data_IF_414947983502
#
_entry.id   IF_414947983502
#
_cell.length_a   1.000
_cell.length_b   1.000
_cell.length_c   1.000
_cell.angle_alpha   90.00
_cell.angle_beta   90.00
_cell.angle_gamma   90.00
#
_symmetry.space_group_name_H-M   'P 1'
#
loop_
_entity.id
_entity.type
_entity.pdbx_description
1 polymer ?
#
# COMPACT_ATOMS: atom_id res chain seq x y z
N UNK A 1 -4.87 5.59 22.80
CA UNK A 1 -5.52 5.36 21.97
C UNK A 1 -4.90 4.73 20.76
N UNK A 2 -3.92 6.02 20.14
CA UNK A 2 -2.86 5.31 19.07
C UNK A 2 -2.17 4.36 18.93
N UNK A 3 -1.53 3.52 20.35
CA UNK A 3 -0.87 2.33 20.06
C UNK A 3 -1.86 1.34 20.01
N UNK A 4 -3.50 1.16 20.67
CA UNK A 4 -4.34 -0.19 20.30
C UNK A 4 -4.90 -0.05 18.93
N UNK A 5 -5.08 1.09 18.27
CA UNK A 5 -5.80 1.19 17.18
C UNK A 5 -4.36 0.59 16.33
N UNK A 6 -3.19 0.86 16.28
CA UNK A 6 -2.05 1.01 15.48
C UNK A 6 -1.56 -0.86 15.52
N UNK A 7 -2.09 -1.12 16.79
CA UNK A 7 -1.73 -2.90 16.72
C UNK A 7 -2.68 -3.77 16.31
N UNK A 8 -4.23 -3.26 16.73
CA UNK A 8 -5.24 -3.66 15.47
C UNK A 8 -5.45 -3.62 14.27
N UNK A 9 -4.57 -2.72 13.63
CA UNK A 9 -4.67 -2.16 12.18
C UNK A 9 -3.40 -3.08 11.43
N UNK A 10 -2.78 -3.30 12.15
CA UNK A 10 -1.49 -4.18 11.56
C UNK A 10 -1.76 -5.43 12.17
N UNK A 11 -2.71 -6.30 13.04
CA UNK A 11 -3.03 -7.25 12.88
C UNK A 11 -3.64 -7.77 11.80
N UNK A 12 -4.98 -6.57 11.48
CA UNK A 12 -5.71 -6.70 10.70
C UNK A 12 -5.51 -6.99 8.85
N UNK A 13 -4.37 -6.17 8.91
CA UNK A 13 -3.66 -5.89 7.49
C UNK A 13 -2.46 -7.38 7.79
N UNK A 14 -1.82 -7.83 8.46
CA UNK A 14 -1.27 -8.98 7.88
C UNK A 14 -2.05 -10.52 8.41
N UNK A 15 -3.72 -10.08 8.76
CA UNK A 15 -4.64 -11.29 8.82
C UNK A 15 -5.45 -11.42 7.12
N UNK A 16 -5.06 -10.18 7.24
CA UNK A 16 -6.37 -10.26 5.68
C UNK A 16 -5.54 -10.92 4.51
N UNK A 17 -3.84 -10.01 4.85
CA UNK A 17 -2.97 -10.57 3.02
C UNK A 17 -2.93 -12.19 3.92
N UNK A 18 -3.19 -13.00 4.68
CA UNK A 18 -3.02 -14.30 4.67
C UNK A 18 -3.93 -15.22 3.82
N UNK A 19 -3.41 -16.50 3.05
CA UNK A 19 -4.27 -17.32 2.52
C UNK A 19 -5.03 -17.61 3.53
N UNK A 20 -4.87 -17.99 4.50
CA UNK A 20 -5.95 -18.67 5.71
C UNK A 20 -7.25 -17.32 6.03
N UNK A 21 -7.06 -16.00 5.72
CA UNK A 21 -8.20 -15.38 5.79
C UNK A 21 -9.55 -15.01 4.28
N UNK A 22 -8.37 -15.71 3.16
CA UNK A 22 -8.93 -15.70 1.93
C UNK A 22 -9.79 -16.73 2.40
N UNK A 23 -9.43 -18.69 2.46
CA UNK A 23 -9.85 -19.47 2.79
C UNK A 23 -11.08 -19.38 3.74
N UNK A 24 -11.16 -18.70 4.57
CA UNK A 24 -12.56 -18.30 5.72
C UNK A 24 -13.07 -17.54 5.06
N UNK A 25 -13.09 -16.34 4.16
CA UNK A 25 -14.04 -15.38 3.22
C UNK A 25 -14.76 -16.38 2.75
N UNK A 26 -13.40 -17.40 1.80
CA UNK A 26 -14.57 -18.06 0.60
C UNK A 26 -15.30 -18.63 1.47
N UNK A 27 -14.70 -19.57 2.81
CA UNK A 27 -15.92 -20.56 3.31
C UNK A 27 -17.14 -20.08 3.89
N UNK A 28 -17.31 -18.34 4.17
CA UNK A 28 -18.23 -18.15 4.95
C UNK A 28 -19.24 -17.82 3.77
N UNK A 29 -18.77 -17.26 3.21
CA UNK A 29 -19.78 -16.96 1.01
C UNK A 29 -20.46 -18.61 0.97
N UNK A 30 -19.50 -19.74 0.84
CA UNK A 30 -20.10 -20.56 0.52
C UNK A 30 -21.52 -21.09 1.66
N UNK A 31 -20.95 -20.98 2.82
CA UNK A 31 -21.65 -21.31 3.63
C UNK A 31 -23.09 -20.32 3.76
N UNK A 32 -23.08 -19.58 3.63
CA UNK A 32 -24.13 -18.17 3.16
C UNK A 32 -24.82 -18.52 1.79
N UNK A 33 -24.24 -19.34 0.81
CA UNK A 33 -25.01 -19.63 -0.42
C UNK A 33 -25.47 -20.87 -0.44
N UNK A 34 -25.22 -21.65 0.70
CA UNK A 34 -26.09 -23.32 0.57
C UNK A 34 -26.93 -23.00 1.85
N UNK A 35 -26.89 -21.79 2.62
CA UNK A 35 -28.28 -21.29 3.32
C UNK A 35 -29.54 -20.82 2.69
N UNK A 36 -29.05 -19.87 1.79
CA UNK A 36 -29.52 -19.48 1.05
C UNK A 36 -31.37 -20.29 0.25
N UNK A 37 -30.97 -21.40 0.00
CA UNK A 37 -31.89 -22.36 -0.01
C UNK A 37 -33.52 -22.61 0.72
N UNK A 38 -32.75 -22.43 2.13
CA UNK A 38 -33.67 -22.42 3.27
C UNK A 38 -34.28 -21.46 3.78
N UNK A 39 -33.86 -20.13 3.07
CA UNK A 39 -34.50 -18.72 3.17
C UNK A 39 -35.26 -18.37 1.95
N UNK A 40 -35.59 -19.04 1.50
CA UNK A 40 -35.99 -18.55 -0.25
C UNK A 40 -35.38 -17.85 -1.03
N UNK A 41 -33.66 -17.27 -0.55
CA UNK A 41 -33.42 -16.33 -0.99
C UNK A 41 -33.63 -15.26 -0.67
N UNK A 42 -34.73 -14.43 0.07
CA UNK A 42 -35.20 -13.96 0.77
C UNK A 42 -34.39 -12.70 1.11
N UNK A 43 -34.98 -10.91 0.94
CA UNK A 43 -34.75 -10.19 1.36
C UNK A 43 -33.66 -9.68 1.74
N UNK A 44 -34.19 -10.57 3.23
CA UNK A 44 -33.34 -10.01 4.60
C UNK A 44 -32.07 -11.39 4.87
N UNK A 45 -32.22 -12.19 4.07
CA UNK A 45 -30.77 -12.89 3.76
C UNK A 45 -29.82 -12.44 2.75
N UNK A 46 -30.47 -11.63 1.59
CA UNK A 46 -29.32 -11.31 0.91
C UNK A 46 -28.95 -10.12 2.19
N UNK A 47 -30.12 -8.98 1.96
CA UNK A 47 -29.72 -7.56 3.23
C UNK A 47 -28.44 -8.06 4.41
N UNK A 48 -28.60 -8.80 5.31
CA UNK A 48 -27.51 -9.69 6.43
C UNK A 48 -25.85 -9.60 5.77
N UNK A 49 -26.13 -10.17 4.28
CA UNK A 49 -24.29 -10.20 4.02
C UNK A 49 -23.95 -8.54 3.47
N UNK A 50 -24.41 -8.27 2.57
CA UNK A 50 -24.43 -6.90 2.14
C UNK A 50 -24.72 -5.77 3.23
N UNK A 51 -25.42 -5.86 4.04
CA UNK A 51 -24.72 -4.98 5.49
C UNK A 51 -23.45 -4.96 6.02
N UNK A 52 -23.42 -6.44 6.23
CA UNK A 52 -22.59 -6.76 7.54
C UNK A 52 -21.20 -6.93 6.40
N UNK A 53 -20.85 -6.76 5.09
CA UNK A 53 -19.73 -6.81 4.25
C UNK A 53 -19.34 -5.25 3.66
N UNK A 54 -20.45 -4.60 3.75
CA UNK A 54 -20.22 -3.31 3.51
C UNK A 54 -19.30 -2.75 5.04
N UNK A 55 -20.21 -2.86 5.93
CA UNK A 55 -19.47 -2.10 7.65
C UNK A 55 -18.19 -2.69 7.69
N UNK A 56 -17.84 -4.14 7.03
CA UNK A 56 -16.74 -4.57 7.72
C UNK A 56 -15.16 -4.11 6.43
N UNK A 57 -16.15 -3.60 5.23
CA UNK A 57 -15.02 -3.04 4.14
C UNK A 57 -14.91 -1.84 4.53
N UNK A 58 -16.14 -0.47 5.11
CA UNK A 58 -15.94 0.35 5.34
C UNK A 58 -14.76 0.44 6.39
N UNK A 59 -15.03 -0.06 7.21
CA UNK A 59 -13.29 -0.52 8.73
C UNK A 59 -12.25 -0.88 8.08
N UNK A 60 -12.41 -2.06 7.82
CA UNK A 60 -10.84 -2.47 6.63
C UNK A 60 -10.65 -1.33 6.01
N UNK A 61 -11.45 -0.36 5.10
CA UNK A 61 -10.47 0.65 4.35
C UNK A 61 -9.73 1.43 5.51
N UNK A 62 -9.98 2.09 6.71
CA UNK A 62 -9.30 2.97 7.31
C UNK A 62 -8.10 1.89 8.30
N UNK A 63 -8.50 0.59 8.00
CA UNK A 63 -7.22 0.19 8.86
C UNK A 63 -6.53 0.05 8.15
N UNK A 64 -6.33 -0.54 6.97
CA UNK A 64 -5.27 -0.49 6.18
C UNK A 64 -4.67 0.62 5.34
N UNK A 65 -5.47 1.87 5.62
CA UNK A 65 -4.81 2.98 5.39
C UNK A 65 -4.14 3.61 6.53
N UNK A 66 -4.03 3.40 7.55
CA UNK A 66 -3.38 3.24 8.85
C UNK A 66 -2.17 2.09 8.69
N UNK A 67 -2.36 1.17 8.28
CA UNK A 67 -1.37 0.21 8.11
C UNK A 67 -0.51 0.90 7.27
N UNK A 68 -0.93 1.37 6.39
CA UNK A 68 -0.12 1.81 4.61
C UNK A 68 0.63 2.74 5.31
N UNK A 69 0.04 3.62 5.94
CA UNK A 69 0.59 5.15 5.88
C UNK A 69 1.55 5.06 7.34
N UNK A 70 1.63 4.05 7.88
CA UNK A 70 2.78 3.60 9.09
C UNK A 70 3.67 2.79 8.36
N UNK A 71 3.30 2.10 7.38
CA UNK A 71 4.35 1.06 6.81
C UNK A 71 5.13 2.16 5.38
N UNK A 72 4.37 3.13 5.28
CA UNK A 72 4.88 4.47 4.35
C UNK A 72 6.29 4.85 5.31
N UNK A 73 5.57 5.51 6.09
CA UNK A 73 6.99 6.37 7.34
C UNK A 73 7.98 5.67 7.67
N UNK A 74 7.68 4.15 7.52
CA UNK A 74 8.96 3.55 8.44
C UNK A 74 9.88 3.28 6.76
N UNK A 75 9.38 3.06 5.78
CA UNK A 75 10.25 2.91 4.71
C UNK A 75 11.10 4.29 4.45
N UNK A 76 10.50 5.34 3.90
CA UNK A 76 10.96 6.54 4.39
C UNK A 76 12.32 6.41 5.66
N UNK A 77 11.57 7.20 6.31
CA UNK A 77 12.43 6.55 7.59
C UNK A 77 14.02 6.00 7.32
N UNK A 78 13.72 4.51 6.80
CA UNK A 78 14.83 3.36 6.72
C UNK A 78 15.93 4.36 5.49
N UNK A 79 14.67 4.60 4.68
CA UNK A 79 15.84 5.47 2.89
C UNK A 79 16.72 6.56 3.31
N UNK A 80 15.88 7.50 4.27
CA UNK A 80 16.77 8.63 4.63
C UNK A 80 17.69 8.62 5.13
N UNK A 81 17.40 7.02 5.97
CA UNK A 81 18.98 6.51 6.58
C UNK A 81 20.18 6.57 5.84
N UNK A 82 19.47 5.27 4.97
CA UNK A 82 20.52 4.85 3.76
C UNK A 82 21.33 5.69 2.66
N UNK A 83 20.10 6.94 2.61
CA UNK A 83 20.47 8.22 2.24
C UNK A 83 21.68 8.83 2.98
N UNK A 84 21.47 9.25 4.48
CA UNK A 84 22.18 9.75 5.22
C UNK A 84 23.62 8.49 5.09
N UNK A 85 24.23 7.90 5.28
CA UNK A 85 25.19 6.80 5.30
C UNK A 85 25.81 6.65 3.85
N UNK A 86 25.92 7.47 2.80
CA UNK A 86 25.98 7.26 2.06
C UNK A 86 27.23 8.45 1.07
N UNK A 87 28.20 8.33 1.24
CA UNK A 87 28.85 10.03 1.03
C UNK A 87 28.23 10.62 -0.44
N UNK A 88 28.14 9.62 -1.12
CA UNK A 88 27.75 10.83 -2.57
C UNK A 88 26.53 10.95 -2.91
N UNK A 89 25.53 10.24 -2.00
CA UNK A 89 23.46 10.77 -1.99
C UNK A 89 23.58 11.96 -1.48
N UNK A 90 22.61 12.58 -2.11
CA UNK A 90 22.10 13.95 -1.84
C UNK A 90 21.20 13.99 -0.78
N UNK A 91 22.09 14.68 0.60
CA UNK A 91 21.18 14.80 1.77
C UNK A 91 19.60 15.78 1.38
N UNK A 92 19.93 16.32 0.83
CA UNK A 92 18.76 17.52 0.58
C UNK A 92 17.65 16.67 -0.14
N UNK A 93 17.39 15.29 -0.42
CA UNK A 93 16.57 14.37 -0.90
C UNK A 93 15.18 13.83 0.56
N UNK A 94 16.30 13.98 1.74
CA UNK A 94 15.79 13.70 2.81
C UNK A 94 14.83 14.64 3.26
N UNK A 95 13.34 14.14 3.51
CA UNK A 95 11.95 14.34 4.17
C UNK A 95 11.62 15.14 2.97
N UNK A 96 11.62 15.22 2.04
CA UNK A 96 10.96 15.48 0.31
C UNK A 96 9.60 15.27 0.58
N UNK A 97 8.94 14.11 1.00
CA UNK A 97 7.76 14.16 0.87
C UNK A 97 6.86 14.75 1.60
N UNK A 98 7.45 15.78 2.62
CA UNK A 98 6.81 16.55 3.14
C UNK A 98 6.89 18.25 1.89
N UNK A 99 6.89 18.05 0.90
CA UNK A 99 7.00 19.47 0.11
C UNK A 99 5.73 19.02 -0.85
N UNK A 100 5.49 20.46 -1.18
CA UNK A 100 3.61 19.99 -2.15
C UNK A 100 4.06 19.72 -3.42
N UNK A 101 3.51 18.83 -3.63
CA UNK A 101 3.40 18.56 -5.39
C UNK A 101 4.26 19.46 -6.48
N UNK A 102 3.71 20.26 -6.38
CA UNK A 102 4.78 21.41 -7.32
C UNK A 102 6.01 21.28 -6.89
N UNK A 103 6.87 21.28 -5.93
CA UNK A 103 7.93 21.61 -5.00
C UNK A 103 8.69 20.61 -5.18
N UNK A 104 8.01 19.45 -4.99
CA UNK A 104 8.38 17.77 -5.58
C UNK A 104 8.05 17.57 -7.33
N UNK A 105 8.01 17.71 -7.83
CA UNK A 105 7.55 17.84 -9.27
C UNK A 105 8.94 18.60 -9.87
N UNK A 106 9.37 19.67 -9.28
CA UNK A 106 10.13 20.82 -9.55
C UNK A 106 11.76 19.91 -9.39
N UNK A 107 11.82 19.19 -8.25
CA UNK A 107 13.03 18.38 -8.03
C UNK A 107 13.20 17.43 -8.68
N UNK A 108 12.15 16.55 -8.90
CA UNK A 108 12.27 15.31 -9.83
C UNK A 108 12.70 16.01 -11.47
N UNK A 109 12.13 17.17 -11.75
CA UNK A 109 12.99 17.69 -13.19
C UNK A 109 14.30 18.04 -13.14
N UNK A 110 14.83 18.55 -12.12
CA UNK A 110 15.80 19.13 -11.66
C UNK A 110 16.80 17.50 -12.23
N UNK A 111 16.54 16.74 -11.41
CA UNK A 111 17.12 15.17 -11.46
C UNK A 111 17.59 14.58 -12.77
N UNK A 112 16.24 14.41 -13.37
CA UNK A 112 15.85 14.06 -14.51
C UNK A 112 16.82 14.64 -15.33
N UNK A 113 16.72 15.53 -15.05
CA UNK A 113 17.75 17.10 -16.41
C UNK A 113 19.09 16.04 -16.18
N UNK A 114 19.74 16.34 -14.85
CA UNK A 114 21.10 16.40 -14.38
C UNK A 114 21.36 14.63 -14.73
N UNK A 115 20.65 13.94 -14.59
CA UNK A 115 20.66 12.23 -15.13
C UNK A 115 20.84 12.33 -16.66
N UNK A 116 20.47 12.92 -17.56
CA UNK A 116 20.29 12.47 -18.64
C UNK A 116 21.24 12.87 -19.29
N UNK A 117 21.89 14.26 -18.94
CA UNK A 117 23.09 15.08 -18.79
C UNK A 117 24.45 14.59 -18.34
N UNK A 118 24.50 13.59 -18.04
CA UNK A 118 25.37 12.34 -17.41
C UNK A 118 25.88 11.28 -18.94
N UNK A 119 26.86 11.58 -19.79
CA UNK A 119 26.99 10.97 -20.92
C UNK A 119 26.91 9.17 -20.54
N UNK A 120 27.03 8.70 -19.40
CA UNK A 120 26.96 7.60 -19.08
C UNK A 120 25.85 7.07 -18.77
N UNK A 121 24.72 7.58 -18.87
CA UNK A 121 23.51 7.37 -18.69
C UNK A 121 22.90 6.96 -20.54
N UNK A 122 23.39 7.86 -21.13
CA UNK A 122 22.81 7.35 -22.44
C UNK A 122 23.64 6.22 -23.11
N UNK A 123 24.77 5.65 -22.61
CA UNK A 123 25.39 4.54 -22.93
C UNK A 123 24.75 3.10 -22.07
N UNK A 124 24.29 3.40 -20.74
CA UNK A 124 23.92 2.15 -20.22
C UNK A 124 22.33 1.47 -20.47
N UNK A 125 21.66 2.66 -20.88
CA UNK A 125 20.72 2.64 -21.72
C UNK A 125 19.93 2.12 -22.91
N UNK A 126 21.13 2.28 -24.07
CA UNK A 126 21.40 1.91 -25.36
C UNK A 126 22.26 0.44 -25.36
N UNK A 127 22.80 0.14 -24.19
CA UNK A 127 23.38 -1.30 -23.51
C UNK A 127 22.41 -2.46 -23.57
N UNK A 128 21.03 -1.73 -22.81
CA UNK A 128 19.89 -2.44 -21.74
C UNK A 128 19.31 -2.75 -22.84
N UNK A 129 19.14 -1.75 -24.16
CA UNK A 129 18.03 -1.73 -25.35
C UNK A 129 18.62 -3.11 -25.74
N UNK A 130 19.84 -3.07 -26.34
CA UNK A 130 20.34 -3.89 -27.03
C UNK A 130 20.87 -5.22 -26.77
N UNK A 131 20.40 -5.67 -25.55
CA UNK A 131 20.10 -6.52 -24.84
C UNK A 131 19.22 -7.34 -25.02
N UNK A 132 17.81 -6.61 -25.73
CA UNK A 132 16.91 -7.27 -25.66
C UNK A 132 16.70 -8.05 -27.18
#
# INVERSE_FOLDING_TARGET
MDRIFTRLSHRVAGWTGQPLAFILASATILIWLTTGPLFGYSDTWQLVINTGTTIITFLMVFLIQNAQNRDGSAIQAKLDELIRAVDNARNDFIGIEHLTETELHRIKAVLEQECRDDEDYHLVIERLLKRR
#
